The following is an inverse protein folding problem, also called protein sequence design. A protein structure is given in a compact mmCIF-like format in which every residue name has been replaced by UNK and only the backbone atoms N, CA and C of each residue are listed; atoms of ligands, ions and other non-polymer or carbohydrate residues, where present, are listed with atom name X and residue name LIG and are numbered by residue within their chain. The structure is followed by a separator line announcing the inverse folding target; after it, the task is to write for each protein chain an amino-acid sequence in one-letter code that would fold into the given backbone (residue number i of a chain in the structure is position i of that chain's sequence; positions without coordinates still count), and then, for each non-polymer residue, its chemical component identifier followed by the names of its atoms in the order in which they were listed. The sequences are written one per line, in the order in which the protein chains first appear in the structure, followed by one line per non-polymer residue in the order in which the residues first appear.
data_IF_824176329929
#
_entry.id   IF_824176329929
#
_cell.length_a   1.000
_cell.length_b   1.000
_cell.length_c   1.000
_cell.angle_alpha   90.00
_cell.angle_beta   90.00
_cell.angle_gamma   90.00
#
_symmetry.space_group_name_H-M   'P 1'
#
loop_
_entity.id
_entity.type
_entity.pdbx_description
1 polymer ?
#
# COMPACT_ATOMS: atom_id res chain seq x y z
N UNK A 1 6.63 77.73 3.86
CA UNK A 1 6.26 77.34 5.45
C UNK A 1 4.96 76.19 4.92
N UNK A 2 5.27 74.68 5.66
CA UNK A 2 4.23 73.97 6.44
C UNK A 2 5.11 72.76 6.79
N UNK A 3 5.68 72.42 7.99
CA UNK A 3 6.47 71.56 8.78
C UNK A 3 5.81 70.34 9.05
N UNK A 4 6.38 69.00 8.52
CA UNK A 4 5.97 67.98 9.27
C UNK A 4 7.13 67.09 9.11
N UNK A 5 7.76 66.93 10.47
CA UNK A 5 8.82 66.01 10.48
C UNK A 5 8.23 64.43 11.38
N UNK A 6 8.00 63.70 10.72
CA UNK A 6 7.28 62.19 11.53
C UNK A 6 8.18 61.35 10.77
N UNK A 7 9.59 60.62 11.13
CA UNK A 7 9.64 59.84 12.35
C UNK A 7 8.51 58.47 11.94
N UNK A 8 8.95 57.35 10.89
CA UNK A 8 9.21 55.90 10.55
C UNK A 8 9.96 55.45 10.03
N UNK A 9 11.28 55.25 11.06
CA UNK A 9 11.21 53.71 11.66
C UNK A 9 10.74 52.47 11.24
N UNK A 10 11.41 51.83 10.53
CA UNK A 10 11.50 50.29 9.96
C UNK A 10 10.71 50.16 8.88
N UNK A 11 11.23 49.82 7.95
CA UNK A 11 11.52 48.23 7.32
C UNK A 11 12.28 47.83 6.72
N UNK A 12 13.52 46.96 7.42
CA UNK A 12 14.51 46.21 7.14
C UNK A 12 14.73 45.38 5.64
N UNK A 13 15.33 46.17 4.58
CA UNK A 13 15.76 45.37 3.73
C UNK A 13 17.14 44.69 3.86
N UNK A 14 17.38 43.36 4.39
CA UNK A 14 17.87 41.96 4.22
C UNK A 14 17.89 41.08 4.66
N UNK A 15 17.21 40.00 3.67
CA UNK A 15 17.23 38.82 3.40
C UNK A 15 18.28 37.64 4.53
N UNK A 16 17.76 37.11 5.36
CA UNK A 16 18.27 35.81 5.56
C UNK A 16 17.29 34.49 6.08
N UNK A 17 17.74 33.92 5.07
CA UNK A 17 17.34 32.19 5.23
C UNK A 17 15.90 31.77 5.60
N UNK A 18 14.98 31.60 4.54
CA UNK A 18 14.29 30.60 5.05
C UNK A 18 15.10 29.28 4.67
N UNK A 19 15.33 28.59 6.18
CA UNK A 19 16.02 27.22 6.30
C UNK A 19 14.62 26.33 6.11
N UNK A 20 14.62 26.04 4.71
CA UNK A 20 13.89 24.93 4.64
C UNK A 20 14.72 23.68 5.23
N UNK A 21 13.68 23.40 6.64
CA UNK A 21 14.25 22.13 6.97
C UNK A 21 13.95 21.26 5.95
N UNK A 22 14.85 21.10 4.71
CA UNK A 22 15.18 19.38 3.95
C UNK A 22 15.40 18.86 5.43
N UNK A 23 13.70 18.30 6.05
CA UNK A 23 13.51 17.30 6.46
C UNK A 23 13.83 15.73 5.61
N UNK A 24 15.15 15.37 5.15
CA UNK A 24 15.12 14.48 4.38
C UNK A 24 13.80 13.16 5.29
N UNK A 25 12.88 12.91 4.12
CA UNK A 25 12.46 11.99 4.86
C UNK A 25 13.01 10.40 5.36
N UNK A 26 13.00 10.04 6.90
CA UNK A 26 13.86 8.82 7.11
C UNK A 26 12.98 7.92 6.92
N UNK A 27 13.54 7.63 5.58
CA UNK A 27 12.99 6.26 5.14
C UNK A 27 13.27 4.89 5.86
N UNK A 28 11.97 3.83 6.26
CA UNK A 28 12.57 2.97 6.83
C UNK A 28 13.05 2.16 6.06
N UNK A 29 14.39 1.20 6.33
CA UNK A 29 14.57 -0.17 5.48
C UNK A 29 13.79 -1.03 5.45
N UNK A 30 13.03 -1.77 4.58
CA UNK A 30 12.35 -2.73 4.33
C UNK A 30 12.51 -3.51 3.15
N UNK A 31 13.04 -4.69 2.85
CA UNK A 31 13.18 -5.71 1.49
C UNK A 31 12.12 -6.64 1.64
N UNK A 32 11.85 -7.42 0.48
CA UNK A 32 10.92 -8.47 -0.06
C UNK A 32 11.08 -9.21 0.95
N UNK A 33 12.17 -10.46 1.44
CA UNK A 33 12.61 -10.65 2.82
C UNK A 33 11.69 -10.68 4.25
N UNK A 34 11.17 -9.15 4.32
CA UNK A 34 10.33 -8.64 5.13
C UNK A 34 9.01 -9.15 5.22
N UNK A 35 8.55 -9.65 4.05
CA UNK A 35 7.10 -9.96 3.52
C UNK A 35 6.68 -11.21 3.40
N UNK A 36 5.89 -11.58 3.94
CA UNK A 36 5.30 -13.43 3.52
C UNK A 36 4.52 -13.16 1.99
N UNK A 37 4.11 -12.02 1.75
CA UNK A 37 3.26 -12.03 0.46
C UNK A 37 3.36 -11.03 -0.41
N UNK A 38 3.27 -11.04 -1.56
CA UNK A 38 3.15 -10.05 -2.73
C UNK A 38 2.20 -8.69 -2.14
N UNK A 39 0.94 -9.19 -1.97
CA UNK A 39 -0.02 -8.23 -1.33
C UNK A 39 0.37 -7.32 -0.09
N UNK A 40 0.83 -7.88 0.70
CA UNK A 40 1.62 -7.67 2.08
C UNK A 40 3.36 -6.60 1.90
N UNK A 41 3.44 -6.86 0.94
CA UNK A 41 4.41 -5.76 0.30
C UNK A 41 4.20 -4.76 -0.78
N UNK A 42 2.86 -5.03 -1.20
CA UNK A 42 2.62 -4.08 -2.52
C UNK A 42 1.59 -2.69 -1.31
N UNK A 43 0.98 -3.58 -0.09
CA UNK A 43 0.69 -2.41 0.86
C UNK A 43 1.41 -1.43 1.08
N UNK A 44 2.60 -2.07 1.55
CA UNK A 44 3.68 -1.53 2.26
C UNK A 44 4.22 -0.02 1.62
N UNK A 45 4.53 -0.76 0.03
CA UNK A 45 5.02 0.27 -1.15
C UNK A 45 4.19 1.32 -0.59
N UNK A 46 2.53 0.76 -1.06
CA UNK A 46 1.59 1.88 -1.78
C UNK A 46 1.56 2.84 -0.38
N UNK A 47 1.83 2.57 0.40
CA UNK A 47 1.69 3.08 1.88
C UNK A 47 3.13 4.38 1.84
N UNK A 48 4.03 4.58 1.18
CA UNK A 48 5.35 4.91 1.01
C UNK A 48 6.10 4.31 -0.25
N UNK A 49 5.82 4.87 -1.48
CA UNK A 49 6.38 3.73 -2.54
C UNK A 49 7.84 5.00 -2.85
N UNK A 50 7.94 6.25 -2.29
CA UNK A 50 9.39 6.77 -2.31
C UNK A 50 10.41 6.50 -1.17
N UNK A 51 9.78 5.97 0.03
CA UNK A 51 10.54 5.42 0.44
C UNK A 51 11.18 3.61 0.41
N UNK A 52 9.91 3.47 0.08
CA UNK A 52 10.12 1.79 -0.31
C UNK A 52 10.45 0.91 -2.07
N UNK A 53 10.41 2.09 -2.38
CA UNK A 53 10.94 1.93 -4.03
C UNK A 53 11.58 0.64 -4.32
N UNK A 54 12.52 0.60 -3.19
CA UNK A 54 13.26 -0.68 -3.29
C UNK A 54 12.74 -2.61 -3.38
N UNK A 55 11.07 -2.01 -2.97
CA UNK A 55 10.22 -3.26 -2.96
C UNK A 55 9.88 -3.92 -4.56
N UNK A 56 9.57 -2.40 -5.64
CA UNK A 56 9.59 -2.75 -6.86
C UNK A 56 10.94 -2.31 -7.52
N UNK A 57 11.90 -3.10 -7.95
CA UNK A 57 12.98 -3.29 -8.17
C UNK A 57 13.05 -2.54 -10.04
N UNK A 58 11.91 -3.06 -10.47
CA UNK A 58 11.91 -3.11 -11.86
C UNK A 58 10.61 -1.48 -12.37
N UNK A 59 10.10 -1.00 -10.89
CA UNK A 59 9.11 0.24 -11.18
C UNK A 59 7.69 -0.26 -12.26
N UNK A 60 7.48 -1.49 -12.13
CA UNK A 60 6.18 -1.37 -12.58
C UNK A 60 4.90 -1.38 -11.69
N UNK A 61 5.40 -0.68 -10.85
CA UNK A 61 4.00 -0.40 -9.79
C UNK A 61 3.64 -1.94 -8.88
N UNK A 62 4.47 -2.93 -8.85
CA UNK A 62 4.04 -4.17 -8.42
C UNK A 62 5.49 -4.89 -7.07
N UNK A 63 5.24 -4.88 -6.12
CA UNK A 63 6.36 -4.90 -5.24
C UNK A 63 5.77 -6.01 -5.46
N UNK A 64 7.56 -6.70 -4.73
CA UNK A 64 7.56 -8.38 -5.05
C UNK A 64 7.15 -9.28 -5.23
N UNK A 65 7.27 -9.11 -6.92
CA UNK A 65 5.88 -10.06 -7.47
C UNK A 65 6.70 -11.29 -7.33
N UNK A 66 7.97 -11.72 -7.45
CA UNK A 66 8.33 -13.37 -6.91
C UNK A 66 7.64 -13.67 -6.10
N UNK A 67 6.90 -13.05 -4.76
CA UNK A 67 6.38 -13.64 -3.46
C UNK A 67 5.16 -14.04 -4.11
N UNK A 68 4.85 -15.37 -2.65
CA UNK A 68 3.24 -15.75 -3.11
C UNK A 68 2.20 -14.70 -3.25
N UNK A 69 1.29 -14.95 -3.54
CA UNK A 69 -0.22 -14.25 -3.23
C UNK A 69 -0.63 -14.84 -2.31
N UNK A 70 -1.60 -13.80 -1.28
CA UNK A 70 -2.43 -14.29 -0.39
C UNK A 70 -3.65 -14.99 -1.16
N UNK A 71 -3.74 -16.46 -0.97
CA UNK A 71 -4.53 -17.44 -1.06
C UNK A 71 -4.03 -18.80 -2.71
N UNK A 72 -2.95 -18.13 -2.87
CA UNK A 72 -2.15 -18.78 -3.95
C UNK A 72 -1.54 -20.08 -3.60
N UNK A 73 -1.50 -20.63 -2.28
CA UNK A 73 -1.00 -22.32 -2.06
C UNK A 73 -2.42 -22.21 -0.81
N UNK A 74 -3.84 -22.12 -1.29
CA UNK A 74 -4.84 -22.70 -0.76
C UNK A 74 -5.09 -24.02 -1.87
N UNK A 75 -4.37 -25.13 -0.95
CA UNK A 75 -4.74 -26.63 -1.19
C UNK A 75 -6.04 -26.59 -1.28
N UNK A 76 -6.89 -26.29 -2.23
CA UNK A 76 -8.32 -26.82 -2.03
C UNK A 76 -8.24 -28.29 -2.39
N UNK A 77 -9.15 -28.85 -1.68
CA UNK A 77 -9.42 -30.38 -2.35
C UNK A 77 -9.85 -30.02 -3.90
N UNK A 78 -9.57 -30.71 -4.35
CA UNK A 78 -10.33 -30.63 -6.01
C UNK A 78 -11.43 -31.70 -6.05
N UNK A 79 -11.95 -31.98 -5.03
CA UNK A 79 -12.64 -33.39 -4.75
C UNK A 79 -13.54 -32.98 -3.72
N UNK A 80 -15.02 -33.76 -3.44
CA UNK A 80 -16.17 -33.13 -3.27
C UNK A 80 -16.40 -32.95 -1.33
N UNK A 81 -14.68 -33.41 -1.01
CA UNK A 81 -14.38 -32.76 0.56
C UNK A 81 -13.89 -31.86 0.84
N UNK A 82 -13.51 -30.63 0.25
CA UNK A 82 -13.47 -29.16 -0.39
C UNK A 82 -14.67 -28.54 1.40
N UNK A 83 -15.68 -29.02 1.52
CA UNK A 83 -16.25 -28.62 2.81
C UNK A 83 -17.55 -27.59 2.04
N UNK A 84 -17.44 -27.37 0.65
CA UNK A 84 -18.33 -26.74 0.40
C UNK A 84 -19.99 -27.05 0.08
N UNK A 85 -19.58 -28.55 -0.12
CA UNK A 85 -21.35 -29.48 -0.68
C UNK A 85 -22.28 -28.88 0.65
N UNK A 86 -23.45 -28.53 0.38
CA UNK A 86 -24.59 -28.19 1.10
C UNK A 86 -24.81 -27.13 1.86
N UNK A 87 -23.44 -25.70 1.63
CA UNK A 87 -23.30 -24.74 1.71
C UNK A 87 -24.74 -23.74 0.73
N UNK A 88 -25.58 -22.31 2.14
CA UNK A 88 -26.36 -21.90 0.89
C UNK A 88 -25.55 -20.62 0.13
N UNK A 89 -26.21 -19.77 -0.49
CA UNK A 89 -25.40 -18.97 -1.45
C UNK A 89 -24.85 -18.16 -0.37
N UNK A 90 -25.25 -17.35 0.55
CA UNK A 90 -24.62 -16.67 1.81
C UNK A 90 -23.57 -17.00 2.38
N UNK A 91 -23.27 -18.17 2.63
CA UNK A 91 -22.37 -19.58 3.16
C UNK A 91 -21.18 -19.89 1.94
N UNK A 92 -21.34 -19.79 1.28
CA UNK A 92 -20.60 -20.07 0.08
C UNK A 92 -19.64 -18.64 -0.82
N UNK A 93 -18.35 -19.20 0.11
CA UNK A 93 -16.90 -18.13 -0.71
C UNK A 93 -15.93 -18.06 0.17
N UNK A 94 -15.10 -17.80 -0.03
CA UNK A 94 -13.51 -17.91 0.18
C UNK A 94 -12.58 -18.95 -1.34
N UNK A 95 -11.64 -19.09 -0.38
CA UNK A 95 -10.87 -19.49 -1.68
C UNK A 95 -10.71 -20.80 -2.48
N UNK A 96 -11.37 -21.88 -1.07
CA UNK A 96 -11.73 -23.23 -2.34
C UNK A 96 -13.23 -23.27 -2.82
N UNK A 97 -14.02 -22.50 -2.30
CA UNK A 97 -15.49 -22.48 -2.51
C UNK A 97 -16.46 -21.29 -3.94
N UNK A 98 -17.05 -21.81 -4.73
CA UNK A 98 -17.38 -21.23 -5.76
C UNK A 98 -19.39 -21.53 -6.13
N UNK A 99 -19.90 -20.12 -5.81
CA UNK A 99 -21.55 -20.64 -5.76
C UNK A 99 -21.61 -20.63 -7.83
N UNK A 100 -22.47 -21.62 -8.22
CA UNK A 100 -22.59 -22.08 -9.31
C UNK A 100 -24.11 -21.62 -9.17
N UNK A 101 -24.64 -20.89 -9.87
CA UNK A 101 -26.16 -20.74 -10.25
C UNK A 101 -26.90 -21.69 -10.63
N UNK A 102 -28.13 -22.37 -10.23
CA UNK A 102 -28.18 -23.50 -10.51
C UNK A 102 -27.78 -25.21 -10.31
N UNK A 103 -26.41 -24.50 -10.00
CA UNK A 103 -25.76 -25.96 -9.04
C UNK A 103 -25.63 -26.01 -7.74
N UNK A 104 -25.58 -25.10 -7.20
CA UNK A 104 -25.44 -24.39 -5.37
C UNK A 104 -23.60 -24.70 -5.76
N UNK A 105 -23.11 -24.53 -4.34
CA UNK A 105 -21.51 -23.91 -3.90
C UNK A 105 -20.58 -25.57 -4.42
N UNK A 106 -19.87 -25.47 -5.11
CA UNK A 106 -19.00 -26.40 -5.45
C UNK A 106 -17.18 -25.73 -4.88
N UNK A 107 -16.43 -26.97 -5.24
CA UNK A 107 -14.98 -26.68 -5.20
C UNK A 107 -14.32 -26.14 -6.42
N UNK A 108 -13.63 -24.60 -5.78
CA UNK A 108 -12.86 -24.30 -7.00
C UNK A 108 -10.88 -24.13 -6.71
#
# INVERSE_FOLDING_TARGET
MKKVIALHLITLLAILGSCSTETSPICPYSNCDNYTTQEQAQAAFDANPECLKNLDADNDRKACEHLRSEGGSTSCPDTANCGCSGKTKSECGGPCCQWIVGTGCKCN
#
